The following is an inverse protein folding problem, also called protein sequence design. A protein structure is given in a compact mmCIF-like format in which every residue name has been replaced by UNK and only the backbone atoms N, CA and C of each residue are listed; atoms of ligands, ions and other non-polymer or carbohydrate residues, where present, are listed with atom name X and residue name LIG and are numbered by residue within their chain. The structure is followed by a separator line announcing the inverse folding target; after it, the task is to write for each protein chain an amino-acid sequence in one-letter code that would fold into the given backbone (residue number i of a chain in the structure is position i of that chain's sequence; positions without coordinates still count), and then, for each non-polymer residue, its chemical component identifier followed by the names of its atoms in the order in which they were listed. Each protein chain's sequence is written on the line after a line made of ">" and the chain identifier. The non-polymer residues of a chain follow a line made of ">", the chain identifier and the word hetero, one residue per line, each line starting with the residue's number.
data_IF_100052611177
#
_entry.id   IF_100052611177
#
_cell.length_a   1.000
_cell.length_b   1.000
_cell.length_c   1.000
_cell.angle_alpha   90.00
_cell.angle_beta   90.00
_cell.angle_gamma   90.00
#
_symmetry.space_group_name_H-M   'P 1'
#
loop_
_entity.id
_entity.type
_entity.pdbx_description
1 polymer ?
#
# COMPACT_ATOMS: atom_id res chain seq x y z
N UNK A 1 -25.26 -10.06 -15.24
CA UNK A 1 -25.08 -8.55 -15.02
C UNK A 1 -23.10 -8.28 -16.12
N UNK A 2 -23.36 -7.31 -17.10
CA UNK A 2 -22.11 -6.81 -17.57
C UNK A 2 -20.96 -6.30 -16.57
N UNK A 3 -19.81 -6.61 -16.16
CA UNK A 3 -19.45 -5.61 -15.38
C UNK A 3 -19.77 -3.72 -15.93
N UNK A 4 -19.17 -2.96 -14.92
CA UNK A 4 -19.18 -2.05 -15.62
C UNK A 4 -17.32 -1.55 -15.54
N UNK A 5 -17.14 -0.63 -16.57
CA UNK A 5 -15.82 -0.28 -15.98
C UNK A 5 -15.10 0.71 -15.20
N UNK A 6 -14.23 -0.07 -14.39
CA UNK A 6 -13.89 1.04 -13.22
C UNK A 6 -12.28 1.67 -13.66
N UNK A 7 -11.96 3.49 -12.87
CA UNK A 7 -11.44 3.81 -13.49
C UNK A 7 -10.98 4.98 -11.81
N UNK A 8 -9.13 5.33 -12.39
CA UNK A 8 -8.80 5.57 -11.15
C UNK A 8 -8.56 7.07 -11.67
N UNK A 9 -9.37 7.96 -11.34
CA UNK A 9 -9.46 9.39 -11.31
C UNK A 9 -8.96 10.44 -10.33
N UNK A 10 -8.25 9.90 -9.40
CA UNK A 10 -7.25 10.48 -8.16
C UNK A 10 -6.25 9.83 -7.27
N UNK A 11 -5.19 10.35 -7.18
CA UNK A 11 -4.72 9.57 -5.61
C UNK A 11 -4.01 10.63 -5.00
N UNK A 12 -4.16 10.33 -3.78
CA UNK A 12 -2.68 11.15 -2.60
C UNK A 12 -2.31 10.37 -1.80
N UNK A 13 -1.10 10.76 -1.75
CA UNK A 13 0.15 9.84 -0.72
C UNK A 13 0.51 10.93 0.35
N UNK A 14 0.89 10.55 0.96
CA UNK A 14 1.83 10.56 1.94
C UNK A 14 2.96 9.36 2.68
N UNK A 15 3.83 9.74 1.98
CA UNK A 15 4.95 8.73 2.09
C UNK A 15 6.43 9.27 2.59
N UNK A 16 7.49 8.03 2.62
CA UNK A 16 9.16 9.19 2.69
C UNK A 16 9.37 9.42 1.27
N UNK A 17 8.74 8.27 0.24
CA UNK A 17 8.99 9.21 -1.20
C UNK A 17 8.69 10.49 -1.60
N UNK A 18 7.58 10.69 -0.98
CA UNK A 18 7.18 12.09 -1.55
C UNK A 18 5.25 11.95 -1.21
N UNK A 19 5.30 13.77 -1.42
CA UNK A 19 3.58 13.37 -1.57
C UNK A 19 2.70 13.68 -2.66
N UNK A 20 3.59 14.04 -3.96
CA UNK A 20 3.01 14.10 -5.31
C UNK A 20 3.95 12.89 -6.13
N UNK A 21 3.72 12.92 -7.47
CA UNK A 21 4.54 11.93 -8.66
C UNK A 21 5.66 12.69 -8.64
N UNK A 22 5.87 14.17 -9.02
CA UNK A 22 7.22 14.85 -8.99
C UNK A 22 8.20 14.43 -8.05
N UNK A 23 7.52 14.61 -6.94
CA UNK A 23 8.82 14.44 -5.86
C UNK A 23 8.83 12.64 -5.47
N UNK A 24 7.91 11.87 -5.66
CA UNK A 24 7.54 10.77 -5.67
C UNK A 24 9.22 9.73 -6.79
N UNK A 25 8.91 10.44 -7.90
CA UNK A 25 9.61 10.18 -9.35
C UNK A 25 11.32 10.91 -9.33
N UNK A 26 11.34 11.52 -8.62
CA UNK A 26 12.50 12.32 -8.42
C UNK A 26 13.29 11.71 -7.18
N UNK A 27 12.73 11.17 -6.30
CA UNK A 27 13.04 9.87 -5.18
C UNK A 27 14.07 8.93 -5.87
N UNK A 28 12.61 8.14 -6.53
CA UNK A 28 12.51 6.75 -7.74
C UNK A 28 13.93 7.02 -8.36
N UNK A 29 14.07 7.88 -9.04
CA UNK A 29 15.53 8.27 -10.15
C UNK A 29 16.86 8.86 -9.37
N UNK A 30 16.49 9.23 -8.23
CA UNK A 30 17.76 9.42 -6.96
C UNK A 30 18.08 7.73 -6.59
N UNK A 31 18.21 6.96 -7.13
CA UNK A 31 18.64 5.91 -6.88
C UNK A 31 18.64 5.47 -5.29
N UNK A 32 18.30 6.42 -4.38
CA UNK A 32 18.48 6.11 -2.93
C UNK A 32 17.14 5.87 -1.98
N UNK A 33 17.40 4.78 -1.01
CA UNK A 33 16.08 4.77 -0.34
C UNK A 33 15.91 5.74 0.52
N UNK A 34 14.78 5.42 1.25
CA UNK A 34 14.12 6.36 2.25
C UNK A 34 14.69 6.14 3.80
N UNK A 35 15.26 4.74 3.67
CA UNK A 35 15.83 4.08 5.29
C UNK A 35 16.50 5.14 6.10
N UNK A 36 16.34 4.85 7.50
CA UNK A 36 17.00 5.37 8.33
C UNK A 36 17.35 5.15 9.77
N UNK A 37 18.32 5.08 10.41
CA UNK A 37 18.77 4.82 11.67
C UNK A 37 17.42 5.52 12.21
N UNK A 38 17.13 4.48 13.73
CA UNK A 38 16.46 5.36 14.39
C UNK A 38 17.07 5.03 15.68
N UNK A 39 17.88 6.22 15.81
CA UNK A 39 18.53 6.62 17.10
C UNK A 39 17.67 6.47 18.30
N UNK A 40 16.06 6.57 18.47
CA UNK A 40 15.83 7.00 19.57
C UNK A 40 14.95 5.63 20.13
N UNK A 41 15.29 4.93 19.24
CA UNK A 41 15.08 3.23 19.70
C UNK A 41 16.26 2.30 20.19
N UNK A 42 16.98 3.17 20.39
CA UNK A 42 18.34 2.36 21.18
C UNK A 42 17.90 2.30 22.61
N UNK A 43 16.92 3.53 23.21
CA UNK A 43 16.57 2.99 24.50
C UNK A 43 16.09 1.73 25.04
N UNK A 44 15.56 0.91 23.60
CA UNK A 44 15.39 -0.67 24.12
C UNK A 44 16.02 -1.88 24.28
N UNK A 45 17.36 -1.39 23.70
CA UNK A 45 18.43 -2.11 24.58
C UNK A 45 18.52 -3.37 23.61
N UNK A 46 18.83 -4.73 24.56
CA UNK A 46 19.07 -5.76 24.08
C UNK A 46 17.80 -6.54 23.39
N UNK A 47 16.42 -5.93 23.91
CA UNK A 47 15.31 -6.14 23.67
C UNK A 47 14.96 -6.02 21.88
N UNK A 48 15.35 -5.15 21.13
CA UNK A 48 14.97 -4.96 20.45
C UNK A 48 16.45 -4.71 19.28
N UNK A 49 16.73 -5.49 18.23
CA UNK A 49 17.92 -5.90 17.41
C UNK A 49 17.59 -5.00 16.22
N UNK A 50 16.68 -4.77 15.24
CA UNK A 50 16.50 -3.49 14.28
C UNK A 50 16.35 -2.24 15.14
N UNK A 51 16.72 -1.03 14.26
CA UNK A 51 16.82 0.12 14.29
C UNK A 51 16.50 0.80 13.14
N UNK A 52 16.26 0.15 12.06
CA UNK A 52 15.88 0.76 10.81
C UNK A 52 14.51 0.86 10.33
N UNK A 53 14.01 2.57 9.81
CA UNK A 53 12.79 2.47 9.54
C UNK A 53 13.13 3.73 8.22
N UNK A 54 11.40 3.69 7.79
CA UNK A 54 11.72 4.76 6.85
C UNK A 54 10.53 5.70 7.15
N UNK A 55 10.35 6.75 7.82
CA UNK A 55 9.77 7.50 8.58
C UNK A 55 8.71 8.86 7.51
N UNK A 56 7.72 8.99 7.73
CA UNK A 56 7.69 10.22 6.88
C UNK A 56 7.58 11.77 7.81
N UNK A 57 8.54 11.98 7.27
CA UNK A 57 9.03 13.14 7.70
C UNK A 57 8.69 14.70 8.31
N UNK A 58 7.59 14.71 6.63
CA UNK A 58 7.31 16.34 6.57
C UNK A 58 6.20 16.16 7.75
N UNK A 59 5.81 17.69 8.45
CA UNK A 59 4.62 17.74 8.93
C UNK A 59 3.03 17.58 8.81
N UNK A 60 2.31 16.64 9.10
CA UNK A 60 1.21 16.71 8.50
C UNK A 60 0.12 18.23 8.54
N UNK A 61 -0.37 18.22 7.44
CA UNK A 61 -1.38 19.19 7.25
C UNK A 61 -2.25 19.68 8.68
N UNK A 62 -2.63 21.04 8.82
CA UNK A 62 -3.43 21.49 9.86
C UNK A 62 -4.71 21.83 9.49
N UNK A 63 -5.47 20.61 9.95
CA UNK A 63 -6.93 20.22 10.00
C UNK A 63 -7.57 20.92 11.37
N UNK A 64 -9.39 21.72 11.06
CA UNK A 64 -10.03 21.98 12.25
C UNK A 64 -10.16 20.88 13.60
N UNK A 65 -9.48 21.44 14.72
CA UNK A 65 -9.21 20.29 15.70
C UNK A 65 -10.35 19.42 16.31
N UNK A 66 -11.71 20.49 16.33
CA UNK A 66 -12.63 19.72 16.31
C UNK A 66 -12.85 18.49 15.95
N UNK A 67 -13.21 18.78 14.05
CA UNK A 67 -13.60 17.66 13.44
C UNK A 67 -12.33 16.51 13.46
N UNK A 68 -11.24 16.73 13.80
CA UNK A 68 -10.10 15.65 14.01
C UNK A 68 -9.85 15.15 15.51
N UNK A 69 -10.69 15.53 16.70
CA UNK A 69 -10.45 14.41 17.68
C UNK A 69 -10.23 13.62 18.42
N UNK A 70 -10.90 12.88 17.10
CA UNK A 70 -11.02 11.22 16.79
C UNK A 70 -10.02 10.33 16.72
N UNK A 71 -9.06 11.16 15.41
CA UNK A 71 -8.35 10.66 14.61
C UNK A 71 -6.63 10.51 15.43
N UNK A 72 -6.14 9.63 15.25
CA UNK A 72 -4.48 9.00 16.04
C UNK A 72 -3.90 9.75 14.84
N UNK A 73 -2.68 8.96 14.49
CA UNK A 73 -1.86 9.68 13.05
C UNK A 73 -2.03 8.86 12.10
N UNK A 74 -2.35 7.33 12.42
CA UNK A 74 -2.57 6.83 10.98
C UNK A 74 -4.31 7.73 10.48
N UNK A 75 -5.28 7.82 11.11
CA UNK A 75 -5.97 9.00 10.65
C UNK A 75 -5.91 9.86 10.34
N UNK A 76 -5.01 10.53 10.71
CA UNK A 76 -4.66 11.91 10.13
C UNK A 76 -3.63 11.87 8.37
N UNK A 77 -2.65 10.44 8.56
CA UNK A 77 -1.93 10.16 7.20
C UNK A 77 -2.80 9.96 6.31
N UNK A 78 -4.17 9.21 6.44
CA UNK A 78 -5.28 9.02 5.76
C UNK A 78 -6.19 9.79 5.25
N UNK A 79 -6.38 10.92 6.12
CA UNK A 79 -7.38 12.19 5.78
C UNK A 79 -6.61 13.44 4.79
N UNK A 80 -5.25 13.02 5.22
CA UNK A 80 -4.12 14.04 4.67
C UNK A 80 -3.96 13.39 2.42
N UNK A 81 -3.66 11.84 3.00
CA UNK A 81 -4.03 11.49 1.49
C UNK A 81 -5.66 11.19 0.76
N UNK A 82 -6.43 11.18 1.30
CA UNK A 82 -7.61 11.49 0.85
C UNK A 82 -7.89 12.62 0.48
N UNK A 83 -7.64 14.23 0.96
CA UNK A 83 -7.76 15.39 0.88
C UNK A 83 -7.56 15.63 -0.56
N UNK A 84 -6.20 15.24 -0.78
CA UNK A 84 -4.92 15.27 -1.75
C UNK A 84 -6.14 14.25 -2.88
N UNK A 85 -6.17 13.43 -2.46
CA UNK A 85 -6.85 12.54 -3.67
C UNK A 85 -8.09 12.78 -3.99
N UNK A 86 -8.93 13.09 -3.67
CA UNK A 86 -10.49 14.26 -3.95
C UNK A 86 -10.02 15.52 -4.60
N UNK A 87 -8.81 16.22 -4.19
CA UNK A 87 -9.15 17.26 -4.84
C UNK A 87 -8.28 17.17 -6.25
N UNK A 88 -7.60 16.16 -6.74
CA UNK A 88 -6.84 15.42 -7.69
C UNK A 88 -7.82 15.11 -8.40
N UNK A 89 -9.19 14.64 -7.72
CA UNK A 89 -9.93 13.97 -8.54
C UNK A 89 -11.31 14.94 -9.03
N UNK A 90 -11.12 16.16 -8.46
CA UNK A 90 -12.19 17.19 -8.84
C UNK A 90 -13.29 17.64 -7.67
N UNK A 91 -13.20 16.61 -6.60
CA UNK A 91 -14.34 16.43 -6.04
C UNK A 91 -14.02 17.43 -4.41
N UNK A 92 -12.93 18.18 -4.56
CA UNK A 92 -13.00 19.32 -3.74
C UNK A 92 -12.14 20.44 -4.32
N UNK A 93 -13.24 21.86 -4.56
CA UNK A 93 -12.38 22.34 -5.17
C UNK A 93 -11.52 23.45 -4.82
N UNK A 94 -11.24 24.61 -5.56
CA UNK A 94 -10.04 25.96 -4.92
C UNK A 94 -10.05 25.82 -3.06
N UNK A 95 -11.27 26.40 -3.06
CA UNK A 95 -11.75 27.20 -2.12
C UNK A 95 -12.55 25.85 -0.78
N UNK A 96 -12.03 24.53 -0.89
CA UNK A 96 -12.29 23.65 -0.17
C UNK A 96 -14.62 22.96 0.27
N UNK A 97 -14.79 23.35 -1.09
CA UNK A 97 -16.02 23.03 -1.08
C UNK A 97 -15.98 21.41 -1.84
N UNK A 98 -16.80 20.55 -0.70
CA UNK A 98 -17.21 19.27 -1.38
C UNK A 98 -18.27 19.36 -2.56
N UNK A 99 -18.38 18.50 -3.17
CA UNK A 99 -18.99 18.01 -4.25
C UNK A 99 -20.52 17.21 -4.28
N UNK A 100 -21.21 17.50 -4.36
CA UNK A 100 -22.46 16.86 -3.39
C UNK A 100 -22.81 15.24 -4.10
N UNK A 101 -21.85 14.63 -4.74
CA UNK A 101 -21.41 12.92 -5.41
C UNK A 101 -20.93 12.49 -4.26
N UNK A 102 -20.53 13.28 -3.53
CA UNK A 102 -19.63 12.51 -2.45
C UNK A 102 -20.68 12.37 -0.97
N UNK A 103 -22.05 12.96 -1.40
CA UNK A 103 -23.07 12.98 -0.29
C UNK A 103 -24.47 12.14 -0.53
N UNK A 104 -24.36 11.53 -1.81
CA UNK A 104 -25.68 11.56 -2.25
C UNK A 104 -25.95 9.38 -1.91
N UNK A 105 -25.24 8.63 -0.97
CA UNK A 105 -25.10 7.69 -0.60
C UNK A 105 -25.03 6.51 -1.95
N UNK A 106 -24.34 7.34 -3.11
CA UNK A 106 -23.29 6.60 -4.15
C UNK A 106 -21.67 6.47 -4.06
N UNK A 107 -21.12 7.47 -3.12
CA UNK A 107 -19.67 7.02 -2.87
C UNK A 107 -19.90 6.54 -1.62
N UNK A 108 -18.95 5.41 -1.46
CA UNK A 108 -18.43 4.76 -0.68
C UNK A 108 -16.73 4.53 -0.24
N UNK A 109 -16.68 4.18 0.88
CA UNK A 109 -15.51 4.27 1.32
C UNK A 109 -14.75 2.56 1.65
N UNK A 110 -13.52 2.55 0.96
CA UNK A 110 -12.98 0.96 1.71
C UNK A 110 -11.75 1.62 2.23
N UNK A 111 -11.21 1.24 3.31
CA UNK A 111 -10.00 1.62 4.12
C UNK A 111 -9.32 0.72 5.05
N UNK A 112 -8.19 0.63 4.84
CA UNK A 112 -7.32 -0.15 5.43
C UNK A 112 -6.19 0.10 6.36
N UNK A 113 -5.95 -0.61 8.02
CA UNK A 113 -4.64 0.09 8.84
C UNK A 113 -4.25 -1.56 9.47
N UNK A 114 -3.48 -2.26 9.74
CA UNK A 114 -2.58 -3.36 10.40
C UNK A 114 -3.00 -3.01 11.77
N UNK A 115 -2.58 -1.41 12.28
CA UNK A 115 -2.31 -2.06 14.14
C UNK A 115 -3.28 -0.57 14.46
N UNK A 116 -3.59 0.63 13.72
CA UNK A 116 -4.59 1.78 14.55
C UNK A 116 -3.45 2.80 14.91
N UNK A 117 -3.21 3.37 15.78
CA UNK A 117 -2.85 4.86 16.53
C UNK A 117 -2.45 3.99 17.81
N UNK A 118 -1.26 3.54 17.61
CA UNK A 118 -0.17 3.08 18.92
C UNK A 118 -0.67 3.91 20.20
N UNK A 119 -0.31 5.19 20.11
CA UNK A 119 -0.43 5.91 21.55
C UNK A 119 -1.89 5.89 22.01
N UNK A 120 -2.99 5.29 21.58
CA UNK A 120 -4.02 5.14 21.88
C UNK A 120 -4.36 3.57 22.42
N UNK A 121 -3.70 2.89 22.04
CA UNK A 121 -3.43 1.50 22.69
C UNK A 121 -2.32 1.64 23.91
N UNK A 122 -1.22 2.55 23.91
CA UNK A 122 -0.67 2.83 24.97
C UNK A 122 -1.60 2.99 26.43
N UNK A 123 -2.38 4.17 25.85
CA UNK A 123 -3.74 4.26 27.09
C UNK A 123 -4.44 2.90 27.76
N UNK A 124 -4.53 2.07 26.83
CA UNK A 124 -5.60 0.94 27.17
C UNK A 124 -4.47 0.07 28.05
N UNK A 125 -3.15 -0.07 27.48
CA UNK A 125 -2.25 -0.77 28.29
C UNK A 125 -1.74 0.14 29.83
N UNK A 126 -1.90 1.22 29.78
CA UNK A 126 -1.58 1.62 31.10
C UNK A 126 -3.03 1.53 32.11
N UNK A 127 -3.66 1.37 32.07
CA UNK A 127 -4.99 1.75 32.51
C UNK A 127 -4.89 -0.50 33.32
N UNK A 128 -4.43 -0.90 31.97
CA UNK A 128 -4.63 -2.15 32.44
C UNK A 128 -3.72 -2.73 33.30
N UNK A 129 -2.52 -2.44 33.19
CA UNK A 129 -1.45 -2.40 34.10
C UNK A 129 -1.05 -1.61 35.10
N UNK A 130 -1.46 -0.42 35.43
CA UNK A 130 -1.46 0.45 36.74
C UNK A 130 -2.33 0.79 37.53
N UNK A 131 -4.14 0.65 36.62
CA UNK A 131 -4.83 0.66 37.52
C UNK A 131 -5.39 2.24 36.90
N UNK A 132 -4.91 2.59 36.21
CA UNK A 132 -4.90 4.19 35.83
C UNK A 132 -5.78 4.49 34.74
N UNK A 133 -6.89 5.32 34.77
CA UNK A 133 -7.93 5.49 34.39
C UNK A 133 -7.73 6.81 33.70
N UNK A 134 -7.14 7.77 34.07
CA UNK A 134 -6.94 9.24 33.94
C UNK A 134 -7.07 9.97 32.08
N UNK A 135 -5.94 8.43 31.80
CA UNK A 135 -5.70 9.19 30.19
C UNK A 135 -7.21 8.61 29.05
N UNK A 136 -7.94 7.65 29.91
CA UNK A 136 -8.90 7.03 28.92
C UNK A 136 -9.81 7.89 28.61
N UNK A 137 -10.27 8.03 27.66
CA UNK A 137 -11.84 8.67 27.51
C UNK A 137 -12.57 8.08 25.67
N UNK A 138 -13.60 8.67 25.35
CA UNK A 138 -14.27 8.31 24.90
C UNK A 138 -13.67 8.35 23.11
N UNK A 139 -12.75 9.14 22.69
CA UNK A 139 -11.85 9.28 21.63
C UNK A 139 -10.52 7.87 21.46
N UNK A 140 -10.12 7.23 22.64
CA UNK A 140 -9.35 6.35 22.76
C UNK A 140 -9.56 5.09 22.12
N UNK A 141 -10.85 5.14 22.51
CA UNK A 141 -11.09 3.31 21.45
C UNK A 141 -11.31 3.88 20.29
N UNK A 142 -11.86 4.86 19.81
CA UNK A 142 -12.16 5.56 18.02
C UNK A 142 -10.64 5.12 17.71
N UNK A 143 -9.56 5.74 18.32
CA UNK A 143 -8.38 5.74 17.78
C UNK A 143 -7.61 4.45 17.58
N UNK A 144 -7.88 3.32 18.46
CA UNK A 144 -7.22 2.38 18.97
C UNK A 144 -7.71 1.18 18.20
N UNK A 145 -8.65 1.35 17.21
CA UNK A 145 -9.43 0.41 16.53
C UNK A 145 -8.57 0.95 15.01
N UNK A 146 -8.28 -0.08 14.94
CA UNK A 146 -7.75 0.02 13.33
C UNK A 146 -8.18 0.44 11.94
N UNK A 147 -9.88 -0.37 12.11
CA UNK A 147 -11.31 -0.07 11.31
C UNK A 147 -11.73 1.50 11.30
N UNK A 148 -11.38 2.28 12.20
CA UNK A 148 -11.70 3.54 12.25
C UNK A 148 -11.01 4.49 11.59
N UNK A 149 -9.94 4.49 10.93
CA UNK A 149 -9.23 5.27 9.69
C UNK A 149 -10.78 5.52 8.18
N UNK A 150 -11.36 4.49 7.99
CA UNK A 150 -12.63 4.42 7.52
C UNK A 150 -13.53 5.11 7.66
N UNK A 151 -14.15 5.00 9.09
CA UNK A 151 -15.07 5.64 9.73
C UNK A 151 -14.87 7.26 10.11
N UNK A 152 -13.46 7.75 10.74
CA UNK A 152 -13.27 8.40 10.46
C UNK A 152 -12.94 10.21 9.28
N UNK A 153 -12.95 9.03 8.21
CA UNK A 153 -12.81 9.79 6.96
C UNK A 153 -14.74 10.13 6.20
N UNK A 154 -15.09 8.72 6.72
CA UNK A 154 -16.36 8.87 5.86
C UNK A 154 -17.18 10.08 7.24
N UNK A 155 -17.14 10.32 7.88
CA UNK A 155 -17.22 11.53 9.34
C UNK A 155 -17.12 12.70 8.56
N UNK A 156 -15.60 12.80 8.28
CA UNK A 156 -14.84 14.37 8.05
C UNK A 156 -15.63 14.70 6.55
N UNK A 157 -15.48 13.51 5.43
CA UNK A 157 -16.24 13.69 4.09
C UNK A 157 -17.46 13.85 4.10
N UNK A 158 -18.60 13.60 4.95
CA UNK A 158 -20.00 13.33 5.25
C UNK A 158 -20.43 12.16 4.03
N UNK A 159 -19.48 11.08 3.72
CA UNK A 159 -19.92 9.87 2.93
C UNK A 159 -20.94 9.12 3.62
N UNK A 160 -22.23 8.73 2.35
CA UNK A 160 -23.49 8.17 3.03
C UNK A 160 -23.19 6.86 2.68
N UNK A 161 -22.55 5.86 1.46
CA UNK A 161 -22.71 5.03 0.95
C UNK A 161 -21.73 3.90 1.83
N UNK A 162 -21.67 3.23 0.50
CA UNK A 162 -20.98 1.30 1.70
C UNK A 162 -19.84 1.76 2.36
N UNK A 163 -19.21 1.39 4.02
CA UNK A 163 -18.16 1.28 4.28
C UNK A 163 -17.48 0.16 4.27
N UNK A 164 -16.43 -0.18 4.00
CA UNK A 164 -15.74 -1.94 3.95
C UNK A 164 -14.42 -1.32 4.80
N UNK A 165 -14.05 -1.93 5.57
CA UNK A 165 -12.75 -1.85 6.25
C UNK A 165 -11.91 -3.44 5.87
N UNK A 166 -10.89 -2.87 5.56
CA UNK A 166 -9.67 -4.22 5.04
C UNK A 166 -8.48 -4.06 6.28
N UNK A 167 -8.80 -4.99 7.01
CA UNK A 167 -7.63 -5.26 8.00
C UNK A 167 -6.73 -6.49 7.90
N UNK A 168 -6.27 -6.78 7.02
CA UNK A 168 -5.80 -7.79 6.62
C UNK A 168 -4.39 -7.35 6.37
N UNK A 169 -3.44 -6.77 7.22
CA UNK A 169 -2.05 -6.81 7.53
C UNK A 169 -1.25 -6.16 6.00
N UNK A 170 -0.63 -6.69 5.03
CA UNK A 170 -0.25 -6.50 3.88
C UNK A 170 -0.53 -5.85 2.71
N UNK A 171 -1.58 -6.60 3.01
CA UNK A 171 -2.96 -6.57 1.92
C UNK A 171 -4.25 -5.87 2.09
N UNK A 172 -3.93 -4.77 3.13
CA UNK A 172 -4.99 -3.63 3.38
C UNK A 172 -5.47 -2.65 2.27
N UNK A 173 -4.18 -2.48 1.69
CA UNK A 173 -4.60 -1.22 0.77
C UNK A 173 -5.07 -2.16 -0.34
N UNK A 174 -4.07 -2.95 -0.72
CA UNK A 174 -4.46 -3.64 -2.06
C UNK A 174 -5.87 -4.52 -2.23
N UNK A 175 -6.27 -4.89 -1.06
CA UNK A 175 -7.72 -5.52 -1.05
C UNK A 175 -8.66 -4.30 -0.94
N UNK A 176 -8.02 -2.88 -0.25
CA UNK A 176 -9.27 -1.80 -0.25
C UNK A 176 -9.12 -1.33 -1.61
N UNK A 177 -8.54 -1.69 -2.34
CA UNK A 177 -8.67 -0.99 -4.19
C UNK A 177 -9.43 -1.88 -4.73
N UNK A 178 -9.24 -3.72 -4.59
CA UNK A 178 -9.95 -4.53 -5.09
C UNK A 178 -11.60 -4.42 -4.90
N UNK A 179 -11.98 -4.71 -3.48
CA UNK A 179 -13.21 -4.76 -2.90
C UNK A 179 -13.77 -3.38 -3.58
N UNK A 180 -13.26 -2.27 -3.12
CA UNK A 180 -13.90 -0.95 -4.11
C UNK A 180 -14.20 -1.16 -6.05
N UNK A 181 -13.16 -1.67 -5.90
CA UNK A 181 -13.32 -2.06 -8.07
C UNK A 181 -14.58 -2.89 -8.07
N UNK A 182 -14.78 -4.10 -7.03
CA UNK A 182 -16.26 -4.70 -6.93
C UNK A 182 -17.23 -4.16 -6.86
N UNK A 183 -17.40 -3.50 -6.13
CA UNK A 183 -18.42 -2.49 -5.68
C UNK A 183 -19.17 -1.39 -6.62
N UNK A 184 -17.87 -0.96 -7.34
CA UNK A 184 -18.32 -0.52 -8.77
C UNK A 184 -19.11 -0.88 -9.95
N UNK A 185 -17.39 -2.21 -10.41
CA UNK A 185 -18.46 -3.19 -11.23
C UNK A 185 -19.71 -3.79 -11.78
N UNK A 186 -19.83 -4.11 -9.95
CA UNK A 186 -21.34 -4.80 -9.57
C UNK A 186 -22.51 -3.84 -9.81
N UNK A 187 -22.20 -2.34 -9.52
CA UNK A 187 -23.40 -1.53 -9.73
C UNK A 187 -23.98 -0.91 -8.57
N UNK A 188 -22.87 -0.98 -7.44
CA UNK A 188 -23.46 -0.82 -5.73
C UNK A 188 -22.76 0.24 -5.72
N UNK A 189 -21.84 1.08 -6.00
CA UNK A 189 -21.54 2.32 -6.05
C UNK A 189 -20.96 3.07 -6.73
N UNK A 190 -21.10 4.42 -7.51
CA UNK A 190 -20.31 4.74 -8.32
C UNK A 190 -18.97 5.48 -8.13
N UNK A 191 -18.40 5.87 -6.90
CA UNK A 191 -17.28 6.22 -6.38
C UNK A 191 -17.31 5.75 -5.25
N UNK A 192 -15.65 4.77 -5.53
CA UNK A 192 -15.11 4.93 -4.39
C UNK A 192 -13.88 5.41 -4.10
N UNK A 193 -13.61 5.61 -2.44
CA UNK A 193 -12.46 6.07 -1.28
C UNK A 193 -11.35 5.01 -1.26
N UNK A 194 -10.65 4.67 -1.90
CA UNK A 194 -9.91 3.27 -1.74
C UNK A 194 -8.59 3.84 -0.94
N UNK A 195 -8.53 3.28 -0.36
CA UNK A 195 -6.43 3.78 0.81
C UNK A 195 -6.66 2.85 1.98
N UNK A 196 -5.42 2.95 1.85
CA UNK A 196 -4.50 2.67 3.40
C UNK A 196 -3.61 3.41 3.88
N UNK A 197 -3.50 3.39 5.46
CA UNK A 197 -2.27 4.11 5.96
C UNK A 197 -1.97 3.54 6.87
N UNK A 198 -0.42 3.01 7.24
CA UNK A 198 0.40 2.95 8.62
C UNK A 198 0.84 4.02 9.10
N UNK A 199 0.78 4.01 10.68
CA UNK A 199 2.14 5.30 11.52
C UNK A 199 3.36 4.57 11.22
N UNK A 200 4.49 4.49 11.98
CA UNK A 200 5.35 3.95 12.36
C UNK A 200 5.53 4.19 13.88
N UNK A 201 6.09 2.92 14.15
CA UNK A 201 5.91 2.62 15.49
C UNK A 201 7.21 1.71 15.72
N UNK A 202 7.84 1.51 17.03
CA UNK A 202 8.95 0.43 17.52
C UNK A 202 8.36 -0.73 17.40
N UNK A 203 6.93 -0.68 18.21
CA UNK A 203 6.27 -1.79 18.49
C UNK A 203 6.28 -2.85 16.93
N UNK A 204 6.01 -1.98 15.94
CA UNK A 204 5.44 -2.64 14.63
C UNK A 204 6.49 -3.39 14.07
N UNK A 205 7.75 -2.49 14.13
CA UNK A 205 9.40 -3.20 13.72
C UNK A 205 9.62 -4.66 14.79
N UNK A 206 8.97 -4.38 16.07
CA UNK A 206 9.52 -5.63 17.51
C UNK A 206 8.98 -6.62 16.58
N UNK A 207 7.69 -6.31 16.51
CA UNK A 207 6.75 -7.45 15.79
C UNK A 207 7.75 -8.36 14.97
N UNK A 208 8.32 -8.12 13.91
CA UNK A 208 9.21 -8.48 12.74
C UNK A 208 10.25 -8.81 13.32
N UNK A 209 11.24 -8.18 14.28
CA UNK A 209 12.43 -8.46 14.66
C UNK A 209 12.24 -9.66 15.69
N UNK A 210 11.49 -9.79 16.42
CA UNK A 210 10.98 -11.15 17.07
C UNK A 210 10.69 -12.44 16.05
N UNK A 211 10.37 -12.23 14.93
CA UNK A 211 10.67 -13.06 14.00
C UNK A 211 11.66 -13.48 13.39
N UNK A 212 12.79 -12.55 13.37
CA UNK A 212 14.26 -12.96 12.92
C UNK A 212 13.83 -12.43 11.29
N UNK A 213 12.24 -11.65 11.00
CA UNK A 213 12.31 -11.24 9.77
C UNK A 213 12.94 -9.34 8.98
N UNK A 214 12.70 -8.94 10.29
CA UNK A 214 13.35 -7.57 10.04
C UNK A 214 14.91 -7.30 10.02
N UNK A 215 15.23 -6.50 9.13
CA UNK A 215 16.44 -6.10 9.16
C UNK A 215 17.56 -5.45 10.19
N UNK A 216 18.69 -5.81 10.27
CA UNK A 216 19.88 -5.56 11.21
C UNK A 216 20.97 -5.07 10.90
N UNK A 217 20.96 -4.39 9.62
CA UNK A 217 22.04 -3.83 9.04
C UNK A 217 22.10 -2.24 9.41
N UNK A 218 22.03 -1.90 10.87
CA UNK A 218 22.09 -0.54 11.50
C UNK A 218 22.72 -0.33 11.24
N UNK A 219 24.42 -0.11 11.50
CA UNK A 219 25.30 0.79 10.52
C UNK A 219 25.03 1.26 9.03
N UNK A 220 24.36 0.25 8.09
CA UNK A 220 24.33 0.85 7.04
C UNK A 220 23.10 0.62 6.01
N UNK A 221 22.14 1.90 6.70
CA UNK A 221 20.86 1.79 6.67
C UNK A 221 20.71 1.48 4.87
N UNK A 222 21.60 2.43 3.88
CA UNK A 222 21.05 2.33 2.97
C UNK A 222 21.37 1.16 1.86
N UNK A 223 21.83 -0.18 2.63
CA UNK A 223 22.40 -0.98 2.06
C UNK A 223 20.95 -2.23 2.53
N UNK A 224 19.78 -1.58 3.11
CA UNK A 224 18.29 -2.35 3.58
C UNK A 224 17.38 -1.26 3.06
N UNK A 225 16.22 -2.06 2.57
CA UNK A 225 15.97 -3.62 2.21
C UNK A 225 16.65 -3.58 0.69
N UNK A 226 16.85 -5.31 0.90
CA UNK A 226 17.50 -5.30 -0.55
C UNK A 226 16.62 -6.88 -1.60
N UNK A 227 15.68 -6.56 -1.75
CA UNK A 227 14.14 -7.43 -2.05
C UNK A 227 15.00 -8.37 -3.03
N UNK A 228 15.14 -9.73 -3.21
CA UNK A 228 15.56 -10.62 -4.38
C UNK A 228 17.07 -10.83 -3.99
N UNK A 229 17.82 -10.26 -3.00
CA UNK A 229 19.67 -10.04 -2.71
C UNK A 229 19.70 -11.46 -2.07
N UNK A 230 20.41 -12.43 -1.98
CA UNK A 230 20.76 -13.51 -1.57
C UNK A 230 21.63 -12.98 -0.41
N UNK A 231 21.80 -11.54 0.20
CA UNK A 231 22.53 -10.71 0.75
C UNK A 231 21.28 -10.19 1.91
N UNK A 232 19.95 -10.33 1.46
CA UNK A 232 18.99 -9.94 2.33
C UNK A 232 18.88 -10.45 3.62
N UNK A 233 18.16 -9.55 4.89
CA UNK A 233 18.20 -10.23 5.72
C UNK A 233 16.78 -9.55 6.52
N UNK A 234 16.50 -9.41 5.95
CA UNK A 234 14.48 -8.66 6.17
C UNK A 234 14.21 -7.37 5.98
N UNK A 235 12.89 -7.56 6.36
CA UNK A 235 12.13 -5.92 5.83
C UNK A 235 12.85 -4.73 6.51
N UNK A 236 12.05 -3.86 6.58
CA UNK A 236 12.66 -2.20 7.16
C UNK A 236 10.84 -1.83 7.30
N UNK A 237 10.48 -1.21 8.55
CA UNK A 237 8.91 -0.92 8.19
C UNK A 237 9.49 0.48 7.77
N UNK A 238 8.42 0.80 7.22
CA UNK A 238 7.64 2.20 6.59
C UNK A 238 6.82 2.87 7.01
N UNK A 239 6.53 4.16 7.09
CA UNK A 239 5.55 5.08 7.57
C UNK A 239 4.67 5.31 6.09
N UNK A 240 3.20 5.67 6.33
CA UNK A 240 2.71 6.50 5.26
C UNK A 240 1.04 5.95 5.04
N UNK A 241 0.35 7.19 4.22
CA UNK A 241 -1.14 7.26 3.68
C UNK A 241 -1.20 7.15 2.29
N UNK A 242 -1.75 6.29 1.70
CA UNK A 242 -1.90 6.44 0.44
C UNK A 242 -4.03 5.78 -0.08
N UNK A 243 -4.60 7.22 -0.76
CA UNK A 243 -5.79 6.86 -1.29
C UNK A 243 -5.95 7.29 -3.22
N UNK A 244 -6.63 5.95 -3.36
CA UNK A 244 -7.19 6.28 -5.13
C UNK A 244 -8.96 6.82 -4.89
N UNK A 245 -9.03 7.52 -5.67
CA UNK A 245 -10.29 7.48 -6.39
C UNK A 245 -10.42 6.74 -7.54
N UNK A 246 -11.52 5.90 -7.30
CA UNK A 246 -11.93 5.11 -7.92
C UNK A 246 -13.48 5.30 -8.60
N UNK A 247 -13.81 5.37 -9.73
CA UNK A 247 -14.96 6.07 -10.46
C UNK A 247 -15.35 5.07 -11.11
N UNK A 248 -16.86 4.77 -11.80
CA UNK A 248 -17.37 4.41 -12.82
C UNK A 248 -17.10 5.37 -14.18
N UNK A 249 -16.98 4.44 -15.15
CA UNK A 249 -16.19 4.94 -16.62
C UNK A 249 -16.86 5.94 -17.38
N UNK A 250 -18.13 5.75 -17.08
CA UNK A 250 -19.15 6.66 -17.96
C UNK A 250 -19.32 7.91 -16.72
N UNK A 251 -19.31 7.55 -15.83
CA UNK A 251 -19.84 8.52 -14.53
C UNK A 251 -18.28 9.63 -14.43
N UNK A 252 -17.46 9.15 -15.08
CA UNK A 252 -15.89 9.80 -15.03
C UNK A 252 -15.92 10.67 -16.37
N UNK A 253 -15.89 9.75 -17.13
CA UNK A 253 -16.09 11.05 -18.62
C UNK A 253 -17.17 11.85 -18.60
N UNK A 254 -18.65 11.78 -18.17
CA UNK A 254 -19.47 12.78 -18.43
C UNK A 254 -18.99 13.87 -17.91
N UNK A 255 -17.99 13.98 -16.34
CA UNK A 255 -18.12 14.87 -15.71
C UNK A 255 -16.28 15.73 -16.14
N UNK A 256 -15.87 14.27 -17.09
CA UNK A 256 -14.47 15.21 -17.62
C UNK A 256 -13.38 14.97 -16.68
N UNK A 257 -13.73 14.11 -15.66
CA UNK A 257 -12.76 13.61 -14.85
C UNK A 257 -11.07 13.24 -16.30
N UNK A 258 -10.14 13.29 -15.18
CA UNK A 258 -8.52 12.80 -15.67
C UNK A 258 -8.48 11.76 -15.09
N UNK A 259 -8.60 10.60 -16.36
CA UNK A 259 -8.57 9.12 -16.26
C UNK A 259 -6.92 8.67 -15.91
N UNK A 260 -6.17 7.96 -15.26
CA UNK A 260 -5.18 7.38 -15.27
C UNK A 260 -5.02 6.37 -14.95
N UNK A 261 -5.87 5.27 -15.22
CA UNK A 261 -5.81 4.16 -15.62
C UNK A 261 -7.15 3.32 -15.62
N UNK A 262 -7.28 2.25 -16.18
CA UNK A 262 -8.23 0.96 -15.90
C UNK A 262 -8.09 0.22 -15.21
N UNK A 263 -8.98 -0.44 -13.93
CA UNK A 263 -8.75 -1.43 -12.64
C UNK A 263 -9.40 -2.08 -13.93
N UNK A 264 -8.64 -3.48 -14.43
CA UNK A 264 -9.21 -4.37 -15.59
C UNK A 264 -9.28 -5.62 -14.43
N UNK A 265 -8.54 -6.19 -13.36
CA UNK A 265 -8.33 -7.51 -12.96
C UNK A 265 -8.48 -7.28 -11.47
N UNK A 266 -8.55 -8.14 -10.68
CA UNK A 266 -8.38 -8.73 -8.68
C UNK A 266 -8.45 -9.53 -8.72
N UNK A 267 -7.46 -10.85 -8.43
CA UNK A 267 -7.57 -11.80 -7.77
C UNK A 267 -7.15 -11.30 -6.44
N UNK A 268 -7.63 -12.33 -5.80
CA UNK A 268 -8.16 -12.91 -3.92
C UNK A 268 -7.85 -13.54 -3.63
N UNK A 269 -6.91 -14.45 -2.48
CA UNK A 269 -7.90 -15.78 -2.16
C UNK A 269 -6.75 -15.62 -0.41
N UNK A 270 -6.79 -16.87 0.21
CA UNK A 270 -6.33 -17.34 1.47
C UNK A 270 -5.46 -18.61 1.37
N UNK A 271 -4.27 -18.74 2.08
CA UNK A 271 -3.34 -20.24 1.95
C UNK A 271 -4.08 -21.12 2.61
N UNK A 272 -5.05 -20.77 3.78
CA UNK A 272 -5.34 -21.43 4.70
C UNK A 272 -4.74 -22.52 5.18
N UNK A 273 -3.46 -22.30 5.71
CA UNK A 273 -1.84 -23.14 5.93
C UNK A 273 -1.07 -22.64 6.96
N UNK A 274 -0.24 -21.73 7.36
CA UNK A 274 0.04 -21.34 8.17
C UNK A 274 0.07 -19.41 8.18
N UNK A 275 0.70 -19.32 9.33
CA UNK A 275 0.61 -17.70 10.01
C UNK A 275 1.38 -16.75 8.97
N UNK A 276 2.39 -17.25 9.26
CA UNK A 276 3.84 -16.68 8.79
C UNK A 276 4.36 -17.31 7.57
N UNK A 277 4.37 -18.50 7.37
CA UNK A 277 4.81 -19.07 6.12
C UNK A 277 4.43 -18.75 4.89
N UNK A 278 4.59 -18.40 3.59
CA UNK A 278 3.78 -17.90 2.77
C UNK A 278 3.86 -19.44 2.10
N UNK A 279 2.78 -19.10 1.20
CA UNK A 279 2.16 -20.92 -0.10
C UNK A 279 2.11 -20.29 -1.27
N UNK A 280 4.09 -20.47 -1.78
CA UNK A 280 3.53 -20.46 -3.70
C UNK A 280 2.52 -20.40 -4.50
N UNK A 281 1.76 -22.02 -4.12
CA UNK A 281 0.78 -22.26 -5.19
C UNK A 281 -0.42 -21.28 -4.63
N UNK A 282 -0.47 -20.62 -3.30
CA UNK A 282 -1.82 -19.81 -3.44
C UNK A 282 -1.75 -18.21 -4.23
N UNK A 283 -0.28 -17.97 -3.78
CA UNK A 283 -0.32 -16.60 -4.45
C UNK A 283 -0.15 -17.04 -5.96
N UNK A 284 0.43 -17.77 -6.26
CA UNK A 284 0.34 -17.89 -7.85
C UNK A 284 -1.25 -18.49 -8.46
N UNK A 285 -2.11 -18.41 -7.30
CA UNK A 285 -3.41 -18.92 -7.94
C UNK A 285 -4.38 -17.46 -8.19
N UNK A 286 -3.58 -16.44 -6.58
CA UNK A 286 -3.84 -14.89 -6.69
C UNK A 286 -4.03 -14.19 -8.16
N UNK A 287 -2.56 -14.13 -8.50
CA UNK A 287 -1.91 -14.04 -9.71
C UNK A 287 -3.29 -14.40 -10.64
N UNK A 288 -3.01 -15.72 -11.50
CA UNK A 288 -4.49 -16.34 -11.81
C UNK A 288 -5.25 -15.94 -11.89
N UNK A 289 -6.06 -15.83 -10.78
CA UNK A 289 -7.07 -14.95 -10.42
C UNK A 289 -7.57 -13.69 -10.86
N UNK A 290 -6.71 -12.60 -10.93
CA UNK A 290 -6.54 -11.84 -11.45
C UNK A 290 -6.51 -11.49 -12.94
N UNK A 291 -5.48 -12.06 -13.25
CA UNK A 291 -5.35 -12.73 -15.03
C UNK A 291 -6.68 -13.46 -15.41
N UNK A 292 -8.05 -13.58 -14.80
CA UNK A 292 -9.23 -14.48 -15.41
C UNK A 292 -10.29 -13.37 -15.31
N UNK A 293 -9.96 -12.68 -13.87
CA UNK A 293 -11.02 -11.59 -14.00
C UNK A 293 -10.67 -10.28 -14.88
N UNK A 294 -9.29 -9.86 -15.25
CA UNK A 294 -8.94 -9.16 -16.34
C UNK A 294 -9.59 -9.84 -17.97
N UNK A 295 -9.87 -11.01 -18.00
CA UNK A 295 -10.08 -11.51 -19.01
C UNK A 295 -8.65 -11.60 -20.70
N UNK A 296 -7.25 -11.22 -19.91
CA UNK A 296 -6.05 -11.21 -20.30
C UNK A 296 -5.64 -12.52 -19.96
N UNK A 297 -4.42 -12.15 -21.40
CA UNK A 297 -2.76 -13.62 -20.98
C UNK A 297 -1.99 -13.14 -20.51
N UNK A 298 -1.30 -13.71 -19.70
CA UNK A 298 -0.36 -13.29 -19.11
C UNK A 298 0.76 -12.43 -19.75
N UNK A 299 1.11 -12.61 -20.74
CA UNK A 299 1.84 -12.04 -22.26
C UNK A 299 1.80 -10.77 -22.36
N UNK A 300 0.12 -10.52 -21.71
CA UNK A 300 -0.12 -8.82 -22.27
C UNK A 300 0.48 -7.76 -20.88
N UNK A 301 1.01 -8.05 -20.04
CA UNK A 301 1.39 -8.16 -18.89
C UNK A 301 2.54 -7.26 -18.93
N UNK A 302 3.20 -6.38 -19.23
CA UNK A 302 4.67 -5.15 -19.52
C UNK A 302 5.39 -5.76 -18.24
N UNK A 303 4.67 -5.26 -17.02
CA UNK A 303 5.64 -5.66 -15.60
C UNK A 303 4.66 -5.52 -14.64
N UNK A 304 5.44 -6.03 -13.67
CA UNK A 304 5.04 -6.47 -12.17
C UNK A 304 5.66 -5.53 -11.38
N UNK A 305 5.03 -4.94 -10.20
CA UNK A 305 5.47 -4.37 -8.89
C UNK A 305 4.95 -5.77 -8.13
N UNK A 306 6.09 -5.95 -7.67
CA UNK A 306 6.44 -7.66 -6.01
C UNK A 306 5.82 -6.54 -5.31
N UNK A 307 5.23 -7.61 -4.15
CA UNK A 307 5.67 -7.48 -2.97
C UNK A 307 6.83 -7.25 -2.53
N UNK A 308 7.66 -8.54 -2.89
CA UNK A 308 9.17 -8.13 -2.59
C UNK A 308 9.58 -7.21 -1.57
N UNK A 309 9.17 -7.87 -0.27
CA UNK A 309 10.13 -7.34 1.14
C UNK A 309 10.56 -7.62 1.80
N UNK A 310 11.75 -8.31 0.96
CA UNK A 310 13.52 -8.79 1.35
C UNK A 310 13.40 -9.83 2.60
N UNK A 311 12.07 -10.67 2.76
CA UNK A 311 12.24 -11.57 3.79
C UNK A 311 12.46 -12.98 3.35
N UNK A 312 13.71 -13.45 3.64
CA UNK A 312 13.96 -15.06 2.91
C UNK A 312 13.01 -15.90 2.04
N UNK A 313 11.65 -16.56 3.13
CA UNK A 313 10.70 -17.33 2.05
C UNK A 313 9.91 -16.47 1.49
N UNK A 314 9.61 -15.20 1.58
CA UNK A 314 8.77 -14.28 1.01
C UNK A 314 9.18 -13.95 -0.66
N UNK A 315 10.25 -13.28 -0.46
CA UNK A 315 10.53 -13.18 -1.79
C UNK A 315 11.23 -14.26 -2.87
N UNK A 316 11.19 -16.07 -2.76
CA UNK A 316 11.26 -16.89 -2.63
C UNK A 316 10.31 -17.21 -3.55
N UNK A 317 8.78 -17.27 -2.32
CA UNK A 317 8.07 -17.92 -3.06
C UNK A 317 7.11 -16.90 -3.88
N UNK A 318 7.13 -15.71 -3.60
CA UNK A 318 6.38 -14.90 -4.58
C UNK A 318 6.98 -14.84 -6.14
N UNK A 319 8.73 -14.32 -5.95
CA UNK A 319 9.23 -14.69 -7.36
C UNK A 319 8.84 -16.31 -8.15
N UNK A 320 8.69 -16.90 -7.76
CA UNK A 320 8.46 -18.62 -8.24
C UNK A 320 7.38 -18.63 -8.64
N UNK A 321 6.27 -18.05 -7.82
CA UNK A 321 4.75 -17.68 -7.90
C UNK A 321 4.38 -17.07 -9.27
N UNK A 322 5.16 -16.64 -9.62
CA UNK A 322 5.35 -14.84 -10.39
C UNK A 322 6.04 -16.12 -12.15
N UNK A 323 7.19 -16.92 -12.32
CA UNK A 323 7.22 -17.60 -12.95
C UNK A 323 6.68 -18.01 -13.26
N UNK A 324 6.17 -19.10 -12.15
CA UNK A 324 4.74 -20.14 -12.68
C UNK A 324 3.45 -19.87 -13.60
N UNK A 325 3.42 -18.71 -13.29
CA UNK A 325 2.14 -17.90 -14.15
C UNK A 325 2.27 -16.88 -15.26
N UNK A 326 3.91 -16.83 -15.65
CA UNK A 326 3.92 -16.00 -16.82
C UNK A 326 5.05 -16.40 -17.43
N UNK A 327 5.16 -18.16 -17.41
CA UNK A 327 6.24 -19.02 -17.97
C UNK A 327 7.01 -18.07 -18.78
N UNK A 328 7.38 -16.93 -18.59
CA UNK A 328 8.60 -15.99 -19.15
C UNK A 328 9.12 -14.80 -18.24
N UNK A 329 10.30 -14.29 -18.78
CA UNK A 329 10.93 -13.77 -17.98
C UNK A 329 10.47 -12.38 -17.96
N UNK A 330 8.95 -11.81 -16.98
CA UNK A 330 8.48 -10.89 -17.07
C UNK A 330 9.32 -9.65 -15.91
N UNK A 331 9.40 -8.38 -16.73
CA UNK A 331 10.29 -7.26 -16.11
C UNK A 331 9.42 -7.28 -14.69
N UNK A 332 10.50 -7.17 -13.49
CA UNK A 332 9.99 -7.05 -12.12
C UNK A 332 10.51 -6.10 -11.65
N UNK A 333 10.25 -5.40 -10.45
CA UNK A 333 10.73 -4.72 -9.16
C UNK A 333 9.86 -4.64 -8.08
N UNK A 334 10.58 -4.33 -7.15
CA UNK A 334 10.16 -3.90 -5.63
C UNK A 334 10.10 -2.29 -5.30
N UNK A 335 8.99 -1.63 -4.85
CA UNK A 335 9.12 -0.32 -4.36
C UNK A 335 9.71 -0.50 -3.12
N UNK A 336 9.67 -1.75 -2.50
CA UNK A 336 10.07 -1.58 -0.52
C UNK A 336 11.51 -1.38 -0.47
N UNK A 337 12.00 -1.43 -1.60
CA UNK A 337 13.85 -1.38 -1.63
C UNK A 337 14.06 -0.11 -1.39
N UNK A 338 12.64 0.81 -1.73
CA UNK A 338 12.89 2.48 -1.50
C UNK A 338 12.40 2.83 -0.26
N UNK A 339 10.73 2.23 0.13
CA UNK A 339 10.12 3.03 1.39
C UNK A 339 10.17 1.96 2.35
N UNK A 340 10.59 1.03 2.34
CA UNK A 340 10.88 0.03 3.26
C UNK A 340 8.83 -0.87 3.03
N UNK A 341 8.53 -1.32 4.06
CA UNK A 341 7.47 -2.07 4.20
C UNK A 341 6.31 -0.99 5.21
N UNK A 342 5.12 -0.16 4.01
CA UNK A 342 4.35 0.51 4.82
C UNK A 342 3.08 -0.08 5.06
N UNK A 343 3.45 -1.42 5.62
CA UNK A 343 2.21 -2.55 6.35
C UNK A 343 0.69 -2.22 5.43
N UNK A 344 -0.40 -1.61 5.98
CA UNK A 344 -1.36 -1.45 5.69
C UNK A 344 -1.39 -0.77 4.56
N UNK A 345 -0.53 0.43 4.41
CA UNK A 345 -0.20 1.66 3.38
C UNK A 345 0.07 0.95 2.15
N UNK A 346 0.77 -0.11 2.14
CA UNK A 346 1.86 -0.41 0.94
C UNK A 346 0.87 -0.50 -0.37
N UNK A 347 0.01 -0.96 -0.12
CA UNK A 347 -0.80 -1.67 -1.46
C UNK A 347 -1.27 -0.64 -2.05
N UNK A 348 -1.52 0.45 -1.97
CA UNK A 348 -2.32 1.86 -2.12
C UNK A 348 -0.83 2.82 -2.85
N UNK A 349 -0.01 2.41 -2.30
CA UNK A 349 1.27 3.31 -2.59
C UNK A 349 1.93 2.63 -3.69
N UNK A 350 2.14 1.05 -3.67
CA UNK A 350 2.38 0.72 -4.88
C UNK A 350 1.76 0.24 -6.28
N UNK A 351 0.30 0.67 -5.90
CA UNK A 351 -0.76 0.62 -7.07
C UNK A 351 -0.38 1.83 -7.80
N UNK A 352 -0.58 3.36 -7.01
CA UNK A 352 0.08 4.67 -7.61
C UNK A 352 1.10 4.52 -8.03
N UNK A 353 2.06 4.35 -7.51
CA UNK A 353 3.45 4.60 -8.44
C UNK A 353 3.61 3.38 -9.58
N UNK A 354 2.98 2.42 -9.56
CA UNK A 354 3.00 1.95 -11.13
C UNK A 354 2.30 2.22 -11.72
N UNK A 355 0.93 2.73 -11.67
CA UNK A 355 0.30 3.44 -12.94
C UNK A 355 0.78 4.63 -13.09
N UNK A 356 1.74 5.15 -12.17
CA UNK A 356 2.31 6.31 -12.72
C UNK A 356 3.34 5.87 -13.71
N UNK A 357 4.39 4.82 -13.13
CA UNK A 357 5.61 4.52 -14.00
C UNK A 357 5.22 4.16 -15.43
N UNK A 358 3.41 3.26 -15.46
CA UNK A 358 2.92 2.99 -16.46
C UNK A 358 2.88 4.00 -17.64
N UNK A 359 2.47 5.10 -17.44
CA UNK A 359 1.91 6.54 -17.73
C UNK A 359 3.04 7.29 -18.18
N UNK A 360 4.25 6.99 -17.24
CA UNK A 360 5.68 7.71 -17.89
C UNK A 360 6.70 6.81 -18.72
N UNK A 361 5.86 5.74 -18.80
CA UNK A 361 6.78 4.95 -19.61
C UNK A 361 8.36 4.19 -19.28
N UNK A 362 8.78 4.35 -17.68
CA UNK A 362 9.96 4.42 -16.64
C UNK A 362 9.79 3.75 -15.66
N UNK A 363 10.14 2.63 -15.52
CA UNK A 363 10.32 1.64 -14.39
C UNK A 363 11.38 1.48 -13.57
N UNK A 364 10.89 1.63 -11.96
CA UNK A 364 12.40 2.03 -11.35
C UNK A 364 13.09 0.61 -10.84
N UNK A 365 14.57 0.45 -11.08
CA UNK A 365 14.79 -0.37 -10.47
C UNK A 365 14.40 -0.97 -8.94
N UNK A 366 14.87 -2.12 -8.85
CA UNK A 366 14.92 -3.04 -6.96
C UNK A 366 16.32 -2.30 -6.70
N UNK A 367 16.44 -1.58 -5.50
CA UNK A 367 17.89 -1.08 -4.88
C UNK A 367 18.54 -2.83 -4.39
N UNK A 368 19.96 -2.10 -3.96
CA UNK A 368 20.37 -2.78 -3.58
C UNK A 368 20.14 -4.70 -4.50
N UNK A 369 19.89 -4.27 -5.58
CA UNK A 369 20.33 -5.80 -6.21
C UNK A 369 20.87 -5.49 -7.49
N UNK A 370 21.75 -6.68 -8.09
CA UNK A 370 22.76 -6.32 -8.90
C UNK A 370 23.12 -8.32 -9.52
N UNK A 371 23.11 -8.54 -10.73
CA UNK A 371 23.53 -9.55 -11.19
C UNK A 371 24.46 -10.66 -9.94
N UNK A 372 25.95 -9.67 -9.50
CA UNK A 372 26.27 -10.80 -9.21
C UNK A 372 25.33 -11.44 -7.42
N UNK A 373 24.58 -10.55 -6.96
CA UNK A 373 24.06 -10.75 -5.25
C UNK A 373 22.56 -11.71 -5.69
N UNK A 374 21.79 -11.41 -6.94
CA UNK A 374 20.58 -12.05 -7.02
C UNK A 374 20.44 -13.65 -6.26
N UNK A 375 19.82 -13.63 -5.91
CA UNK A 375 19.58 -14.62 -5.32
C UNK A 375 19.14 -16.19 -6.10
N UNK A 376 19.88 -16.90 -6.40
CA UNK A 376 19.74 -18.39 -7.08
C UNK A 376 18.11 -19.05 -6.92
N UNK A 377 17.57 -19.16 -5.81
CA UNK A 377 16.33 -19.39 -5.49
C UNK A 377 15.01 -18.69 -5.59
N UNK A 378 15.50 -17.48 -5.89
CA UNK A 378 14.45 -17.13 -6.72
C UNK A 378 13.84 -17.33 -8.02
N UNK A 379 12.69 -17.19 -8.44
CA UNK A 379 12.11 -17.47 -9.94
C UNK A 379 13.11 -16.43 -10.90
N UNK A 380 13.05 -17.60 -12.40
CA UNK A 380 13.71 -16.85 -13.22
C UNK A 380 12.72 -15.62 -13.99
N UNK A 381 12.93 -14.30 -13.66
CA UNK A 381 12.51 -13.07 -13.93
C UNK A 381 13.53 -12.20 -14.45
N UNK A 382 12.98 -11.13 -15.10
CA UNK A 382 13.54 -10.04 -15.92
C UNK A 382 13.66 -8.83 -14.60
N UNK A 383 14.40 -8.68 -13.30
CA UNK A 383 14.82 -8.58 -12.19
C UNK A 383 15.18 -6.61 -12.97
N UNK A 384 14.67 -5.63 -12.80
CA UNK A 384 15.16 -3.99 -13.35
C UNK A 384 15.98 -3.66 -12.11
N UNK A 385 17.17 -3.55 -12.19
CA UNK A 385 18.41 -3.42 -11.63
C UNK A 385 19.10 -1.78 -12.22
N UNK A 386 19.90 -1.26 -11.95
CA UNK A 386 20.84 0.29 -12.00
C UNK A 386 19.92 0.75 -12.09
N UNK A 387 20.11 1.69 -13.29
CA UNK A 387 19.24 2.86 -13.49
C UNK A 387 17.85 2.97 -13.66
N UNK A 388 17.29 1.37 -13.39
CA UNK A 388 15.84 1.40 -14.19
C UNK A 388 15.64 1.32 -15.52
N UNK A 389 14.40 1.52 -16.08
CA UNK A 389 14.52 0.86 -17.13
C UNK A 389 12.79 1.74 -17.75
N UNK A 390 13.05 2.08 -19.77
CA UNK A 390 11.84 2.21 -19.76
C UNK A 390 11.54 0.80 -20.49
N UNK A 391 10.13 1.36 -20.77
CA UNK A 391 9.40 -0.04 -21.05
C UNK A 391 7.88 0.46 -21.12
N UNK A 392 8.00 0.01 -23.16
CA UNK A 392 6.18 0.68 -23.28
C UNK A 392 5.25 -0.51 -22.90
N UNK A 393 4.65 -0.46 -22.47
CA UNK A 393 3.44 -1.74 -21.95
C UNK A 393 1.99 -0.82 -21.64
N UNK A 394 0.61 -1.38 -21.74
CA UNK A 394 -0.01 -0.62 -21.95
C UNK A 394 -1.00 -1.78 -20.31
N UNK A 395 -0.38 -2.45 -20.10
CA UNK A 395 -1.16 -3.04 -19.00
C UNK A 395 -0.03 -3.82 -17.59
N UNK A 396 -0.35 -3.44 -16.47
CA UNK A 396 0.76 -3.66 -15.17
C UNK A 396 -0.03 -4.39 -14.31
N UNK A 397 0.82 -4.87 -13.48
CA UNK A 397 -0.09 -5.65 -12.09
C UNK A 397 1.25 -5.42 -11.02
N UNK A 398 -0.42 -5.07 -10.07
CA UNK A 398 0.62 -5.24 -8.51
C UNK A 398 0.51 -5.92 -7.53
N UNK A 399 1.38 -6.83 -7.13
CA UNK A 399 0.76 -7.88 -5.90
C UNK A 399 1.33 -7.51 -4.59
N UNK A 400 0.28 -7.92 -3.49
CA UNK A 400 0.51 -8.23 -2.28
C UNK A 400 0.58 -9.25 -1.63
N UNK A 401 1.30 -9.71 -0.33
CA UNK A 401 0.93 -11.26 0.36
C UNK A 401 1.24 -10.77 1.41
N UNK A 402 0.31 -11.44 2.46
CA UNK A 402 0.07 -10.69 3.71
C UNK A 402 0.50 -11.79 4.53
N UNK A 403 1.14 -11.80 5.93
CA UNK A 403 0.78 -12.46 7.10
C UNK A 403 -0.43 -12.74 7.13
N UNK A 404 -0.88 -14.37 8.02
CA UNK A 404 -2.40 -14.69 7.60
C UNK A 404 -2.74 -15.04 6.56
N UNK A 405 -1.71 -15.39 5.35
CA UNK A 405 -2.12 -15.69 4.01
C UNK A 405 -2.82 -15.56 3.47
N UNK A 406 -2.97 -14.16 3.37
CA UNK A 406 -3.56 -13.48 2.46
C UNK A 406 -2.81 -13.11 1.45
N UNK A 407 -3.40 -12.97 -0.33
CA UNK A 407 -2.97 -12.65 -1.26
C UNK A 407 -3.79 -11.99 -1.72
N UNK A 408 -3.24 -11.01 -2.34
CA UNK A 408 -3.91 -9.90 -3.50
C UNK A 408 -2.70 -9.76 -5.08
N UNK A 409 -3.66 -10.09 -6.15
CA UNK A 409 -3.04 -9.17 -7.18
C UNK A 409 -4.26 -7.89 -7.81
N UNK A 410 -3.37 -6.83 -8.37
CA UNK A 410 -4.34 -6.07 -8.94
C UNK A 410 -3.67 -5.66 -10.92
N UNK A 411 -4.71 -5.44 -11.39
CA UNK A 411 -3.70 -5.07 -12.62
C UNK A 411 -4.76 -4.36 -13.34
N UNK A 412 -3.56 -3.07 -13.84
CA UNK A 412 -3.97 -1.55 -14.45
C UNK A 412 -3.80 -1.74 -16.01
N UNK A 413 -4.45 -0.75 -16.81
CA UNK A 413 -4.72 -0.73 -17.63
C UNK A 413 -4.77 0.82 -18.22
N UNK A 414 -3.99 1.03 -19.25
CA UNK A 414 -3.29 2.52 -19.27
C UNK A 414 -4.75 3.09 -20.43
N UNK A 415 -6.14 4.01 -19.75
CA UNK A 415 -6.45 4.59 -20.53
C UNK A 415 -6.03 5.59 -22.07
N UNK A 416 -6.73 5.03 -23.19
CA UNK A 416 -6.15 6.33 -24.11
C UNK A 416 -7.31 7.12 -24.25
#
# INVERSE_FOLDING_TARGET
>A
MEKRRVVVTGAGVCSALGDNWEEIKKTLKGLENCVVRMDEWDRYGAGMNTRLAAPYTKELRKYDRKKVRSMGRVSRLALQATDDALRMAGFIDAEGNVAEELHNGRTGISYGSCMGSMDAQMEFCAMLENADCTRMNATTYVRAMPQTAASNLSVYFQIRGRIITTNTACTSGSQSIGYSYEQIAYGFQDIMIAGGAEELSAADSDIFDTLYAASTKNDTPKLSPSPFSKERDGLVIGEGGATLILEEYEHAKARGAKIYAEIIGFGTNQDGNHITTPNQETMAKALQLAIDDAGISPDQIGYVNAHGTSTGHGDVAETNATESVFHRAVPISSTKSYTGHTLGCCGCLEAWVTIQMMNDGWFHPTLNLTKENLDPECGKLDYIMGDGREIDTDIVMSNNFAFGGVNTSLIFKKCN
#
